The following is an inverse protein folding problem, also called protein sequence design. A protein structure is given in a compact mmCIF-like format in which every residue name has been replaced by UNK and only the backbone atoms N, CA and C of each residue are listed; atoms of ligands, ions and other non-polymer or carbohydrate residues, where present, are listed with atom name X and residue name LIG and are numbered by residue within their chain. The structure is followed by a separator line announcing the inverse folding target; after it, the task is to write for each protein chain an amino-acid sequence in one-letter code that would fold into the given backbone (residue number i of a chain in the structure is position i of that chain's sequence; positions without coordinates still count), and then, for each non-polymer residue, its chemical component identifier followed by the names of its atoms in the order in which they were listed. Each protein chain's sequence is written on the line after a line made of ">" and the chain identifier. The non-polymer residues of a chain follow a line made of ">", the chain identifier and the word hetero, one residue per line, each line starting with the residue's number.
data_IF_260269224853
#
_entry.id   IF_260269224853
#
_cell.length_a   1.000
_cell.length_b   1.000
_cell.length_c   1.000
_cell.angle_alpha   90.00
_cell.angle_beta   90.00
_cell.angle_gamma   90.00
#
_symmetry.space_group_name_H-M   'P 1'
#
loop_
_entity.id
_entity.type
_entity.pdbx_description
1 polymer ?
#
# COMPACT_ATOMS: atom_id res chain seq x y z
N UNK A 1 -3.04 -14.17 17.72
CA UNK A 1 -2.65 -13.56 18.81
C UNK A 1 -2.38 -14.68 19.78
N UNK A 2 -3.68 -15.37 20.26
CA UNK A 2 -3.81 -15.93 21.67
C UNK A 2 -2.84 -17.17 21.96
N UNK A 3 -2.16 -17.19 20.90
CA UNK A 3 -1.39 -18.45 20.30
C UNK A 3 0.13 -18.30 20.91
N UNK A 4 0.32 -16.70 20.50
CA UNK A 4 1.68 -16.08 20.93
C UNK A 4 1.56 -15.92 22.29
N UNK A 5 0.63 -15.35 22.58
CA UNK A 5 0.58 -14.89 24.28
C UNK A 5 0.95 -16.40 25.23
N UNK A 6 0.36 -17.56 25.25
CA UNK A 6 0.59 -18.61 25.36
C UNK A 6 1.98 -19.11 25.48
N UNK A 7 2.46 -18.78 24.53
CA UNK A 7 4.03 -19.55 23.90
C UNK A 7 4.92 -18.48 24.76
N UNK A 8 4.85 -16.95 24.78
CA UNK A 8 5.33 -16.53 25.78
C UNK A 8 5.47 -16.57 27.36
N UNK A 9 3.87 -17.01 27.94
CA UNK A 9 3.95 -17.29 29.51
C UNK A 9 5.08 -18.43 29.27
N UNK A 10 4.89 -19.52 28.78
CA UNK A 10 5.38 -21.19 28.82
C UNK A 10 6.99 -20.63 28.55
N UNK A 11 7.41 -19.65 27.57
CA UNK A 11 8.59 -20.13 27.30
C UNK A 11 9.48 -18.49 27.72
N UNK A 12 8.79 -18.04 28.60
CA UNK A 12 9.61 -16.84 29.51
C UNK A 12 9.75 -15.32 28.37
N UNK A 13 9.68 -15.81 27.25
CA UNK A 13 10.22 -14.77 26.17
C UNK A 13 9.01 -13.89 25.55
N UNK A 14 9.46 -13.16 25.19
CA UNK A 14 8.26 -11.90 24.32
C UNK A 14 8.21 -12.26 22.62
N UNK A 15 6.81 -13.24 22.08
CA UNK A 15 6.62 -13.74 20.73
C UNK A 15 4.91 -12.57 20.69
N UNK A 16 5.22 -12.35 19.64
CA UNK A 16 4.52 -11.68 18.93
C UNK A 16 4.00 -12.32 17.87
N UNK A 17 2.67 -11.57 17.50
CA UNK A 17 2.12 -11.53 15.78
C UNK A 17 2.37 -11.06 15.22
N UNK A 18 3.07 -10.50 13.87
CA UNK A 18 3.19 -10.09 13.25
C UNK A 18 2.68 -9.83 12.07
N UNK A 19 1.95 -9.10 10.75
CA UNK A 19 1.61 -8.76 9.62
C UNK A 19 2.98 -8.79 8.37
N UNK A 20 3.44 -9.51 8.35
CA UNK A 20 4.98 -9.65 7.81
C UNK A 20 4.84 -8.81 6.45
N UNK A 21 5.51 -7.91 6.03
CA UNK A 21 5.81 -6.92 4.41
C UNK A 21 5.66 -8.01 3.19
N UNK A 22 6.22 -8.84 3.44
CA UNK A 22 5.91 -10.32 2.83
C UNK A 22 6.70 -9.98 1.13
N UNK A 23 7.64 -9.41 1.30
CA UNK A 23 7.83 -8.45 -0.26
C UNK A 23 8.44 -9.19 -1.28
N UNK A 24 9.51 -10.57 -0.62
CA UNK A 24 10.12 -11.24 -1.45
C UNK A 24 9.02 -12.75 -1.03
N UNK A 25 7.93 -13.12 -0.14
CA UNK A 25 7.90 -13.99 -0.07
C UNK A 25 5.68 -14.23 -0.43
N UNK A 26 5.43 -13.31 -0.77
CA UNK A 26 4.33 -13.19 -1.83
C UNK A 26 4.14 -13.69 -2.62
N UNK A 27 4.98 -13.73 -4.08
CA UNK A 27 5.36 -14.42 -5.28
C UNK A 27 6.00 -15.67 -5.11
N UNK A 28 6.61 -15.60 -3.83
CA UNK A 28 7.66 -16.96 -3.70
C UNK A 28 6.38 -18.37 -3.21
N UNK A 29 5.51 -17.93 -2.37
CA UNK A 29 4.43 -18.60 -1.80
C UNK A 29 3.82 -19.04 -3.08
N UNK A 30 2.96 -18.30 -3.92
CA UNK A 30 2.12 -18.67 -4.84
C UNK A 30 2.80 -19.60 -5.93
N UNK A 31 3.93 -19.57 -5.93
CA UNK A 31 4.82 -20.77 -7.02
C UNK A 31 5.09 -22.00 -6.25
N UNK A 32 5.32 -22.17 -4.73
CA UNK A 32 5.38 -23.48 -4.43
C UNK A 32 3.94 -23.77 -4.48
N UNK A 33 3.15 -23.39 -3.73
CA UNK A 33 1.77 -24.12 -3.69
C UNK A 33 1.11 -24.24 -5.14
N UNK A 34 1.26 -23.70 -6.09
CA UNK A 34 1.13 -23.65 -7.69
C UNK A 34 1.84 -25.28 -8.10
N UNK A 35 2.52 -25.59 -7.65
CA UNK A 35 3.46 -26.74 -8.17
C UNK A 35 3.19 -27.74 -7.62
N UNK A 36 2.50 -27.55 -5.83
CA UNK A 36 2.11 -28.72 -5.34
C UNK A 36 0.64 -28.84 -5.25
N UNK A 37 -0.84 -27.55 -5.82
CA UNK A 37 -1.92 -27.88 -5.52
C UNK A 37 -2.50 -27.39 -6.80
N UNK A 38 -1.56 -26.94 -8.02
CA UNK A 38 -2.09 -26.63 -8.81
C UNK A 38 -2.87 -24.73 -8.67
N UNK A 39 -3.19 -24.63 -10.07
CA UNK A 39 -4.01 -23.30 -10.24
C UNK A 39 -5.12 -23.87 -9.53
N UNK A 40 -5.31 -22.51 -8.77
CA UNK A 40 -6.61 -22.23 -8.02
C UNK A 40 -7.38 -21.10 -8.24
N UNK A 41 -8.48 -21.26 -9.06
CA UNK A 41 -8.88 -19.95 -9.43
C UNK A 41 -9.32 -18.37 -8.20
N UNK A 42 -8.70 -17.49 -8.48
CA UNK A 42 -8.75 -16.61 -7.27
C UNK A 42 -7.47 -16.66 -6.08
N UNK A 43 -7.00 -17.76 -6.27
CA UNK A 43 -5.40 -17.99 -5.26
C UNK A 43 -4.38 -18.19 -6.19
N UNK A 44 -4.20 -19.13 -6.80
CA UNK A 44 -2.89 -19.49 -7.31
C UNK A 44 -2.36 -19.33 -9.00
N UNK A 45 -3.78 -19.06 -9.29
CA UNK A 45 -3.54 -18.59 -10.89
C UNK A 45 -3.19 -16.78 -10.57
N UNK A 46 -3.04 -16.03 -9.54
CA UNK A 46 -2.76 -14.95 -9.45
C UNK A 46 -0.88 -15.22 -9.56
N UNK A 47 0.01 -13.92 -9.16
CA UNK A 47 1.49 -14.05 -9.25
C UNK A 47 2.02 -13.61 -7.73
N UNK A 48 0.70 -12.91 -7.03
CA UNK A 48 1.54 -12.86 -5.25
C UNK A 48 0.31 -13.29 -4.89
N UNK A 49 0.55 -13.52 -3.42
CA UNK A 49 -0.59 -13.27 -2.32
C UNK A 49 -0.60 -11.91 -2.03
N UNK A 50 -1.82 -11.25 -1.30
CA UNK A 50 -2.03 -9.92 -0.70
C UNK A 50 -1.60 -10.22 0.77
N UNK A 51 -0.62 -8.85 1.59
CA UNK A 51 -0.19 -8.77 2.31
C UNK A 51 -1.07 -8.93 3.50
N UNK A 52 -0.45 -9.84 4.50
CA UNK A 52 -0.94 -9.50 5.99
C UNK A 52 -2.35 -9.74 5.92
N UNK A 53 -3.18 -8.56 6.39
CA UNK A 53 -4.78 -9.09 6.48
C UNK A 53 -5.68 -7.40 5.28
N UNK A 54 -4.52 -7.18 4.70
CA UNK A 54 -5.24 -6.16 3.45
C UNK A 54 -6.19 -6.86 2.66
N UNK A 55 -7.09 -5.44 1.86
CA UNK A 55 -8.02 -6.14 1.57
C UNK A 55 -7.24 -5.83 0.31
N UNK A 56 -7.41 -7.22 -1.10
CA UNK A 56 -6.58 -7.54 -2.04
C UNK A 56 -6.42 -5.41 -2.76
N UNK A 57 -5.57 -5.54 -3.64
CA UNK A 57 -5.30 -4.01 -4.24
C UNK A 57 -6.22 -3.83 -5.25
N UNK A 58 -6.73 -4.61 -6.23
CA UNK A 58 -7.84 -5.18 -7.11
C UNK A 58 -8.89 -4.83 -7.04
N UNK A 59 -9.38 -4.89 -5.57
CA UNK A 59 -10.58 -5.29 -4.90
C UNK A 59 -10.91 -3.44 -4.68
N UNK A 60 -12.32 -2.98 -5.91
CA UNK A 60 -13.47 -1.84 -5.33
C UNK A 60 -13.47 -1.97 -4.56
N UNK A 61 -13.10 -0.72 -3.32
CA UNK A 61 -13.42 -0.07 -2.10
C UNK A 61 -13.11 0.95 -2.06
N UNK A 62 -14.08 1.75 -1.23
CA UNK A 62 -14.10 3.24 -0.41
C UNK A 62 -13.12 2.99 0.25
N UNK A 63 -12.15 4.19 0.45
CA UNK A 63 -11.10 4.55 1.48
C UNK A 63 -11.95 3.88 3.34
N UNK A 64 -12.90 4.72 3.20
CA UNK A 64 -13.62 4.29 4.67
C UNK A 64 -13.93 3.10 5.07
N UNK A 65 -14.45 2.14 4.10
CA UNK A 65 -15.17 0.66 4.33
C UNK A 65 -13.47 0.13 4.20
N UNK A 66 -12.80 0.19 3.77
CA UNK A 66 -11.01 -0.27 3.62
C UNK A 66 -11.08 -0.21 5.16
N UNK A 67 -10.32 0.95 5.64
CA UNK A 67 -10.12 1.45 7.39
C UNK A 67 -10.91 0.98 8.15
N UNK A 68 -12.04 0.50 7.94
CA UNK A 68 -13.21 0.33 8.90
C UNK A 68 -12.69 -1.61 8.70
N UNK A 69 -12.55 -2.08 7.79
CA UNK A 69 -12.16 -3.98 7.77
C UNK A 69 -11.30 -3.93 8.13
N UNK A 70 -9.95 -3.31 7.70
CA UNK A 70 -8.71 -3.22 8.19
C UNK A 70 -7.95 -3.11 9.84
N UNK A 71 -8.80 -1.95 10.20
CA UNK A 71 -8.44 -1.74 11.79
C UNK A 71 -8.27 -1.99 12.59
N UNK A 72 -9.58 -3.43 12.82
CA UNK A 72 -9.93 -4.55 13.87
C UNK A 72 -8.05 -5.35 13.72
N UNK A 73 -8.04 -5.82 12.50
CA UNK A 73 -6.74 -6.25 12.85
C UNK A 73 -5.57 -5.95 13.62
N UNK A 74 -5.35 -4.78 13.63
CA UNK A 74 -4.01 -3.69 14.16
C UNK A 74 -3.61 -4.28 15.74
N UNK A 75 -4.88 -4.27 16.16
CA UNK A 75 -5.17 -5.30 17.55
C UNK A 75 -4.86 -6.58 18.00
N UNK A 76 -5.19 -7.29 16.39
CA UNK A 76 -4.51 -8.94 16.66
C UNK A 76 -2.96 -8.88 16.14
N UNK A 77 -2.50 -8.13 15.22
CA UNK A 77 -1.27 -8.27 14.94
C UNK A 77 -0.31 -7.21 15.93
N UNK A 78 0.16 -7.60 17.11
CA UNK A 78 0.96 -6.91 18.05
C UNK A 78 2.45 -6.19 18.18
N UNK A 79 2.37 -7.48 16.78
CA UNK A 79 4.29 -7.58 16.68
C UNK A 79 4.39 -7.03 15.39
N UNK A 80 3.54 -5.82 14.87
CA UNK A 80 3.81 -5.33 13.80
C UNK A 80 2.74 -5.31 12.78
N UNK A 81 2.18 -3.82 12.01
CA UNK A 81 1.28 -3.78 11.08
C UNK A 81 1.16 -2.55 10.85
N UNK A 82 0.68 -2.62 9.19
CA UNK A 82 0.26 -1.47 8.62
C UNK A 82 -1.13 -1.41 7.63
N UNK A 83 -1.38 -0.39 7.25
CA UNK A 83 -2.63 -0.27 6.70
C UNK A 83 -2.31 0.82 5.39
N UNK A 84 -2.78 0.42 4.24
CA UNK A 84 -3.23 1.67 2.90
C UNK A 84 -3.96 2.57 2.74
N UNK A 85 -4.20 3.55 2.55
CA UNK A 85 -4.80 4.36 1.64
C UNK A 85 -4.19 4.87 0.21
N UNK A 86 -4.86 4.42 -0.50
CA UNK A 86 -4.20 5.16 -2.12
C UNK A 86 -5.48 6.21 -2.42
N UNK A 87 -4.58 7.38 -2.33
CA UNK A 87 -5.56 8.59 -2.51
C UNK A 87 -4.90 8.27 -4.61
N UNK A 88 -5.66 9.44 -5.43
CA UNK A 88 -5.75 10.08 -6.66
C UNK A 88 -5.52 11.67 -6.41
N UNK A 89 -4.41 11.87 -7.17
CA UNK A 89 -4.13 13.19 -7.12
C UNK A 89 -3.52 14.03 -6.32
N UNK A 90 -3.07 14.70 -5.82
CA UNK A 90 -2.20 15.92 -4.75
C UNK A 90 -3.38 16.11 -3.53
N UNK A 91 -3.04 15.59 -2.32
CA UNK A 91 -3.91 15.51 -1.29
C UNK A 91 -3.63 17.31 -0.82
N UNK A 92 -2.61 18.10 -1.16
CA UNK A 92 -3.01 19.35 -0.73
C UNK A 92 -3.55 19.96 -1.65
N UNK A 93 -4.74 19.64 -2.71
CA UNK A 93 -5.92 20.33 -3.12
C UNK A 93 -6.98 19.98 -2.64
N UNK A 94 -7.30 19.02 -1.93
CA UNK A 94 -8.26 18.83 -0.96
C UNK A 94 -7.55 18.13 0.63
N UNK A 95 -6.94 19.12 1.31
CA UNK A 95 -6.46 19.28 2.69
C UNK A 95 -8.02 18.57 3.67
N UNK A 96 -8.60 19.19 3.27
CA UNK A 96 -10.47 18.60 4.24
C UNK A 96 -10.43 17.35 4.04
N UNK A 97 -10.59 16.66 2.84
CA UNK A 97 -11.00 15.72 2.42
C UNK A 97 -9.55 14.45 2.80
N UNK A 98 -8.20 14.88 2.57
CA UNK A 98 -7.22 14.45 3.32
C UNK A 98 -7.03 14.28 4.81
N UNK A 99 -7.44 14.96 5.79
CA UNK A 99 -7.90 15.08 7.13
C UNK A 99 -8.90 14.37 7.38
N UNK A 100 -10.04 14.00 7.05
CA UNK A 100 -11.24 13.11 7.31
C UNK A 100 -10.65 11.72 7.01
N UNK A 101 -9.77 11.59 6.31
CA UNK A 101 -9.41 10.12 5.76
C UNK A 101 -8.46 10.19 7.35
N UNK A 102 -7.45 10.78 7.93
CA UNK A 102 -6.86 10.42 8.96
C UNK A 102 -7.42 10.10 10.15
N UNK A 103 -8.71 11.33 10.24
CA UNK A 103 -9.28 11.14 11.48
C UNK A 103 -10.13 9.55 11.61
N UNK A 104 -10.87 9.71 10.36
CA UNK A 104 -11.45 8.22 10.16
C UNK A 104 -10.40 6.79 11.19
N UNK A 105 -9.17 6.87 9.90
CA UNK A 105 -8.09 6.20 10.38
C UNK A 105 -8.13 5.85 12.18
N UNK A 106 -7.71 6.97 13.03
CA UNK A 106 -7.87 7.48 14.37
C UNK A 106 -9.11 6.58 15.22
N UNK A 107 -9.89 6.74 14.52
CA UNK A 107 -11.22 6.81 15.00
C UNK A 107 -11.59 5.11 14.98
N UNK A 108 -11.40 4.56 13.87
CA UNK A 108 -11.60 3.01 13.82
C UNK A 108 -10.24 2.09 14.33
N UNK A 109 -9.58 2.89 14.99
CA UNK A 109 -8.28 2.58 16.04
C UNK A 109 -7.10 1.47 14.90
N UNK A 110 -7.19 2.28 13.66
CA UNK A 110 -5.76 1.85 13.05
C UNK A 110 -4.71 2.42 13.62
N UNK A 111 -3.70 1.46 14.56
CA UNK A 111 -2.56 2.18 14.89
C UNK A 111 -1.29 2.63 14.27
N UNK A 112 -1.32 2.16 13.04
CA UNK A 112 -0.18 2.56 12.23
C UNK A 112 -0.54 2.44 10.46
N UNK A 113 -0.99 3.66 10.16
CA UNK A 113 -1.73 3.98 8.43
C UNK A 113 -0.81 4.93 7.63
N UNK A 114 -0.84 4.56 6.72
CA UNK A 114 -0.23 5.12 5.47
C UNK A 114 -1.49 5.79 4.60
N UNK A 115 -1.02 7.01 3.97
CA UNK A 115 -1.50 7.38 2.94
C UNK A 115 -0.97 7.63 1.87
N UNK A 116 -0.92 7.15 0.23
CA UNK A 116 -0.06 6.64 -1.05
C UNK A 116 -0.99 7.62 -2.30
N UNK A 117 0.02 8.34 -2.41
CA UNK A 117 -0.55 9.59 -3.14
C UNK A 117 0.65 9.53 -4.52
N UNK A 118 0.34 9.32 -5.41
CA UNK A 118 1.47 9.75 -6.88
C UNK A 118 2.46 10.91 -6.02
N UNK A 119 3.65 10.39 -6.31
CA UNK A 119 4.61 11.76 -6.33
C UNK A 119 5.77 11.32 -7.15
N UNK A 120 6.51 12.30 -7.78
CA UNK A 120 7.25 11.93 -9.14
C UNK A 120 8.53 13.10 -8.54
N UNK A 121 9.65 13.00 -9.34
CA UNK A 121 10.93 13.68 -9.37
C UNK A 121 11.26 13.93 -10.53
N UNK A 122 11.69 14.78 -10.81
CA UNK A 122 12.88 15.46 -12.16
C UNK A 122 14.05 15.37 -11.78
N UNK A 123 15.12 14.36 -12.28
CA UNK A 123 15.78 14.04 -11.83
C UNK A 123 17.21 15.13 -12.46
N UNK A 124 16.65 15.81 -13.78
CA UNK A 124 17.22 17.07 -14.18
C UNK A 124 17.08 18.48 -13.28
N UNK A 125 16.01 19.01 -13.33
CA UNK A 125 15.37 20.06 -12.66
C UNK A 125 15.03 20.19 -11.24
N UNK A 126 14.99 18.76 -10.64
CA UNK A 126 14.63 18.48 -8.97
C UNK A 126 13.74 18.94 -8.35
N UNK A 127 12.78 19.17 -9.94
CA UNK A 127 10.99 19.45 -9.44
C UNK A 127 10.84 17.95 -8.34
N UNK A 128 9.69 18.44 -7.55
CA UNK A 128 9.10 17.27 -6.70
C UNK A 128 7.51 17.62 -6.73
N UNK A 129 7.08 16.38 -6.95
CA UNK A 129 5.10 16.49 -7.64
C UNK A 129 4.87 15.97 -8.20
N UNK A 130 3.75 16.05 -8.47
CA UNK A 130 2.83 15.24 -9.97
C UNK A 130 3.63 15.36 -11.21
N UNK A 131 3.86 14.98 -11.79
CA UNK A 131 4.39 14.94 -13.14
C UNK A 131 3.31 14.55 -13.97
N UNK A 132 2.68 14.77 -15.03
CA UNK A 132 2.13 13.66 -16.17
C UNK A 132 3.58 13.24 -16.86
N UNK A 133 2.73 14.51 -18.39
CA UNK A 133 4.04 14.09 -19.31
C UNK A 133 4.81 14.90 -19.39
N UNK A 134 4.88 16.00 -19.02
CA UNK A 134 5.70 17.42 -18.80
C UNK A 134 6.33 17.44 -17.67
N UNK A 135 7.39 18.28 -17.04
CA UNK A 135 7.86 18.73 -16.32
C UNK A 135 7.41 20.08 -15.75
N UNK A 136 6.37 20.42 -14.81
CA UNK A 136 6.17 22.03 -14.69
C UNK A 136 7.12 22.97 -14.26
N UNK A 137 8.34 22.47 -13.86
CA UNK A 137 9.12 22.82 -13.44
C UNK A 137 10.11 23.74 -14.64
N UNK A 138 10.26 22.80 -15.46
CA UNK A 138 11.62 22.97 -16.77
C UNK A 138 10.65 22.56 -18.03
N UNK A 139 9.67 22.27 -18.55
CA UNK A 139 9.20 21.91 -19.90
C UNK A 139 9.50 21.05 -20.70
N UNK A 140 10.18 19.93 -19.63
CA UNK A 140 11.04 18.80 -20.32
C UNK A 140 10.05 17.73 -20.68
N UNK A 141 9.96 16.37 -21.51
CA UNK A 141 9.25 15.63 -21.18
C UNK A 141 10.14 14.16 -21.19
N UNK A 142 10.33 13.05 -20.80
CA UNK A 142 11.19 11.95 -20.62
C UNK A 142 11.90 11.61 -21.79
N UNK A 143 11.20 11.86 -23.17
CA UNK A 143 12.20 11.63 -24.09
C UNK A 143 12.99 12.51 -24.44
N UNK A 144 12.97 13.89 -23.74
CA UNK A 144 14.27 14.81 -23.72
C UNK A 144 14.90 14.16 -22.75
N UNK A 145 16.02 14.46 -23.59
CA UNK A 145 17.20 14.02 -22.27
C UNK A 145 17.80 12.48 -22.23
N UNK A 146 16.96 11.54 -22.77
CA UNK A 146 16.98 10.01 -22.38
C UNK A 146 17.25 9.79 -20.62
N UNK A 147 16.34 10.53 -20.01
CA UNK A 147 16.26 10.49 -18.82
C UNK A 147 14.82 10.39 -18.30
N UNK A 148 14.38 9.25 -18.21
CA UNK A 148 13.01 9.30 -17.31
C UNK A 148 12.84 10.25 -15.92
N UNK A 149 11.54 10.06 -15.66
CA UNK A 149 11.34 10.77 -14.29
C UNK A 149 11.41 9.74 -13.23
N UNK A 150 11.67 10.46 -11.88
CA UNK A 150 11.70 9.12 -11.16
C UNK A 150 10.28 9.05 -10.30
N UNK A 151 9.01 7.97 -10.48
CA UNK A 151 8.03 7.61 -10.50
C UNK A 151 8.53 6.98 -8.75
N UNK A 152 7.84 7.76 -7.81
CA UNK A 152 8.25 7.17 -6.37
C UNK A 152 7.30 6.74 -5.72
N UNK A 153 6.90 5.59 -6.11
CA UNK A 153 5.69 4.53 -5.18
C UNK A 153 6.04 4.03 -3.54
N UNK A 154 4.72 3.53 -3.44
CA UNK A 154 5.16 2.86 -1.66
C UNK A 154 4.29 1.45 -2.21
N UNK A 155 4.47 0.48 -2.20
CA UNK A 155 4.08 -0.71 -2.13
C UNK A 155 3.88 -2.02 -1.08
N UNK A 156 5.10 -1.94 -0.06
CA UNK A 156 5.03 -2.55 0.72
C UNK A 156 5.54 -2.10 2.08
N UNK A 157 5.85 -0.65 2.06
CA UNK A 157 6.29 0.05 3.38
C UNK A 157 6.89 1.14 3.70
N UNK A 158 8.14 1.40 2.11
CA UNK A 158 8.88 2.09 2.04
C UNK A 158 8.47 3.16 0.20
N UNK A 159 9.18 4.05 0.25
CA UNK A 159 9.34 5.02 -1.04
C UNK A 159 10.46 4.20 -1.71
N UNK A 160 9.78 3.73 -2.66
CA UNK A 160 11.09 3.41 -3.58
C UNK A 160 10.94 4.63 -4.55
N UNK A 161 11.85 5.32 -5.26
CA UNK A 161 12.36 6.27 -6.03
C UNK A 161 12.37 5.58 -7.95
N UNK A 162 12.29 4.14 -8.00
CA UNK A 162 12.22 3.50 -9.30
C UNK A 162 11.19 1.91 -9.25
N UNK A 163 10.72 1.90 -10.03
CA UNK A 163 9.98 0.51 -9.98
C UNK A 163 11.00 -0.88 -10.61
N UNK A 164 12.23 -0.63 -10.89
CA UNK A 164 13.55 -1.69 -11.30
C UNK A 164 13.78 -2.15 -10.08
N UNK A 165 13.86 -1.69 -8.89
CA UNK A 165 14.18 -2.47 -7.76
C UNK A 165 12.83 -3.77 -6.97
N UNK A 166 11.70 -3.66 -7.27
CA UNK A 166 10.82 -4.52 -6.77
C UNK A 166 11.06 -5.74 -8.04
N UNK A 167 10.69 -6.83 -7.57
CA UNK A 167 10.17 -8.15 -7.94
C UNK A 167 9.06 -7.93 -8.91
N UNK A 168 8.70 -9.56 -9.93
CA UNK A 168 8.19 -9.13 -10.76
C UNK A 168 6.32 -9.20 -10.46
N UNK A 169 6.43 -10.27 -9.06
CA UNK A 169 5.47 -9.89 -8.11
C UNK A 169 4.87 -8.70 -7.49
N UNK A 170 5.66 -7.90 -7.52
CA UNK A 170 5.68 -6.43 -6.80
C UNK A 170 5.44 -5.84 -7.87
N UNK A 171 5.85 -5.44 -8.92
CA UNK A 171 5.35 -4.94 -10.49
C UNK A 171 4.14 -5.22 -10.37
N UNK A 172 3.65 -6.69 -10.18
CA UNK A 172 2.41 -6.89 -10.66
C UNK A 172 0.96 -6.55 -9.44
N UNK A 173 1.67 -6.05 -8.93
CA UNK A 173 0.88 -5.85 -7.21
C UNK A 173 0.08 -4.49 -7.78
N UNK A 174 1.51 -3.62 -7.93
CA UNK A 174 1.55 -2.19 -8.47
C UNK A 174 0.61 -2.19 -9.31
N UNK A 175 0.54 -2.62 -10.27
CA UNK A 175 -0.62 -2.54 -11.74
C UNK A 175 -1.57 -2.63 -11.97
N UNK A 176 -1.69 -3.49 -10.75
CA UNK A 176 -3.25 -3.91 -9.85
C UNK A 176 -3.88 -2.84 -9.20
N UNK A 177 -3.13 -1.73 -8.21
CA UNK A 177 -3.81 -0.91 -7.81
C UNK A 177 -5.00 -0.23 -7.91
N UNK A 178 -6.01 -0.04 -7.41
CA UNK A 178 -7.38 0.66 -7.36
C UNK A 178 -7.18 2.26 -6.51
N UNK A 179 -7.68 2.96 -6.66
CA UNK A 179 -7.92 3.94 -6.03
C UNK A 179 -9.38 4.64 -5.46
N UNK A 180 -9.00 4.69 -3.71
CA UNK A 180 -10.10 4.44 -3.46
C UNK A 180 -10.29 5.73 -3.52
N UNK A 181 -11.94 5.79 -3.48
CA UNK A 181 -12.90 6.94 -3.75
C UNK A 181 -13.24 7.47 -2.12
N UNK A 182 -12.88 8.68 -1.61
CA UNK A 182 -13.05 9.40 -0.21
C UNK A 182 -14.94 9.89 -1.01
N UNK A 183 -15.60 9.89 0.13
CA UNK A 183 -16.90 10.05 0.15
C UNK A 183 -16.48 11.80 0.83
N UNK A 184 -17.06 12.83 -0.21
CA UNK A 184 -17.41 14.05 0.16
C UNK A 184 -17.90 14.04 1.59
N UNK A 185 -17.56 15.28 2.59
CA UNK A 185 -18.48 15.21 3.54
C UNK A 185 -19.59 16.14 3.49
N UNK A 186 -20.85 15.62 3.74
CA UNK A 186 -21.68 16.35 3.67
C UNK A 186 -21.89 18.09 4.14
N UNK A 187 -21.75 19.08 3.18
CA UNK A 187 -21.71 20.36 3.90
C UNK A 187 -22.93 20.36 4.49
N UNK A 188 -22.29 20.42 5.89
CA UNK A 188 -23.24 20.96 7.09
C UNK A 188 -23.75 22.53 6.71
N UNK A 189 -24.97 22.37 6.60
CA UNK A 189 -26.07 23.52 6.48
C UNK A 189 -26.36 23.88 7.27
#
# INVERSE_FOLDING_TARGET
>A
RSYCDRVSQERGMNYSLIATPAEGLSGRFVRIDRERYGVIPGVTDRDYYTNGFHVPVYYDISAYDKIALEAPYHALTNGGHISYIELDGDPSDNLEAFESVIRYMKDCGMGYGSVNHPVDRDPVCGYNGIIEDVCPKCGRSEDAHNQPFERIRRITGYLVGTLDRFNDAKRAEESQRVKHAVPMPESAE
#
